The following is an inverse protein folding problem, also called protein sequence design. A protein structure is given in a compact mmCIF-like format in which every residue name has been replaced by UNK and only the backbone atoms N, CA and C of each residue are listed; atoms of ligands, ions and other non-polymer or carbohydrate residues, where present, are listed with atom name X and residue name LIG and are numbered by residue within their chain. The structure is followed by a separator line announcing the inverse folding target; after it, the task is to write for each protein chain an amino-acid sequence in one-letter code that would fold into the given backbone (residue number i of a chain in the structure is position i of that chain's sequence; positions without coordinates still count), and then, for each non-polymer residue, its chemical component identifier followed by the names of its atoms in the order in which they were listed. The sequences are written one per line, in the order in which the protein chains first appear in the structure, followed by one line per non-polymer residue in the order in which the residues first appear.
data_IF_715912125360
#
_entry.id   IF_715912125360
#
_cell.length_a   1.000
_cell.length_b   1.000
_cell.length_c   1.000
_cell.angle_alpha   90.00
_cell.angle_beta   90.00
_cell.angle_gamma   90.00
#
_symmetry.space_group_name_H-M   'P 1'
#
loop_
_entity.id
_entity.type
_entity.pdbx_description
1 polymer ?
#
# COMPACT_ATOMS: atom_id res chain seq x y z
N UNK A 1 -9.57 -1.43 25.57
CA UNK A 1 -8.49 -0.58 24.37
C UNK A 1 -8.96 -0.29 22.82
N UNK A 2 -8.56 0.59 22.78
CA UNK A 2 -9.03 0.74 20.85
C UNK A 2 -7.97 0.14 20.53
N UNK A 3 -8.09 -0.85 18.84
CA UNK A 3 -6.84 -1.18 18.08
C UNK A 3 -6.59 0.46 17.27
N UNK A 4 -5.47 0.50 17.15
CA UNK A 4 -5.41 1.33 15.56
C UNK A 4 -6.22 0.87 14.73
N UNK A 5 -6.93 1.48 13.42
CA UNK A 5 -7.77 1.06 12.14
C UNK A 5 -6.42 0.68 11.54
N UNK A 6 -6.64 -0.25 10.72
CA UNK A 6 -6.13 -0.29 10.16
C UNK A 6 -6.30 0.20 8.07
N UNK A 7 -5.13 0.76 7.78
CA UNK A 7 -5.22 1.06 6.62
C UNK A 7 -5.61 0.11 5.24
N UNK A 8 -6.23 -0.23 4.35
CA UNK A 8 -6.74 -1.13 3.68
C UNK A 8 -6.35 -0.22 2.28
N UNK A 9 -5.68 -0.80 1.28
CA UNK A 9 -5.87 -0.42 0.31
C UNK A 9 -6.23 -1.76 -0.59
N UNK A 10 -6.93 -2.13 -2.22
CA UNK A 10 -7.06 -2.76 -2.89
C UNK A 10 -6.48 -2.38 -4.39
N UNK A 11 -5.35 -3.20 -4.63
CA UNK A 11 -4.96 -3.09 -6.47
C UNK A 11 -5.53 -3.85 -7.22
N UNK A 12 -5.36 -3.57 -8.40
CA UNK A 12 -5.78 -4.62 -9.63
C UNK A 12 -4.31 -4.68 -10.56
N UNK A 13 -4.05 -6.19 -10.29
CA UNK A 13 -2.73 -6.19 -11.55
C UNK A 13 -3.04 -6.21 -12.61
N UNK A 14 -4.37 -6.56 -12.66
CA UNK A 14 -4.58 -6.90 -14.50
C UNK A 14 -4.48 -5.52 -15.05
N UNK A 15 -4.76 -4.53 -14.54
CA UNK A 15 -4.37 -3.25 -15.14
C UNK A 15 -3.18 -2.30 -15.30
N UNK A 16 -2.33 -1.58 -16.10
CA UNK A 16 -1.15 -1.20 -16.26
C UNK A 16 -0.86 -0.72 -15.02
N UNK A 17 0.79 -1.20 -14.68
CA UNK A 17 1.32 -0.53 -13.04
C UNK A 17 0.40 -0.64 -11.96
N UNK A 18 -0.66 -1.87 -11.96
CA UNK A 18 -1.11 -2.16 -10.82
C UNK A 18 -1.72 -1.28 -10.03
N UNK A 19 -2.49 -0.64 -10.50
CA UNK A 19 -3.29 0.49 -9.64
C UNK A 19 -4.19 0.43 -8.41
N UNK A 20 -3.97 1.47 -7.29
CA UNK A 20 -5.20 1.11 -6.27
C UNK A 20 -6.03 1.33 -7.31
N UNK A 21 -7.29 0.31 -6.57
CA UNK A 21 -8.88 0.82 -7.14
C UNK A 21 -9.57 0.98 -6.17
N UNK A 22 -9.44 0.82 -4.97
CA UNK A 22 -10.13 0.74 -3.24
C UNK A 22 -9.33 1.34 -2.35
N UNK A 23 -9.80 1.72 -1.32
CA UNK A 23 -8.93 2.65 -0.11
C UNK A 23 -10.06 2.67 0.87
N UNK A 24 -9.77 2.08 2.29
CA UNK A 24 -10.77 2.34 3.08
C UNK A 24 -10.61 3.81 4.21
N UNK A 25 -11.46 4.36 4.55
CA UNK A 25 -11.85 5.43 5.92
C UNK A 25 -9.94 5.60 6.20
N UNK A 26 -9.66 4.35 6.94
CA UNK A 26 -8.04 4.38 7.99
C UNK A 26 -7.45 4.65 7.16
N UNK A 27 -6.86 3.63 5.59
CA UNK A 27 -5.91 4.84 5.14
C UNK A 27 -5.94 6.21 5.00
N UNK A 28 -6.94 6.46 4.15
CA UNK A 28 -6.93 8.24 4.41
C UNK A 28 -6.54 8.91 5.38
N UNK A 29 -7.36 8.58 6.56
CA UNK A 29 -6.82 9.10 8.03
C UNK A 29 -4.90 9.26 8.16
N UNK A 30 -4.66 7.89 8.31
CA UNK A 30 -2.97 7.46 7.91
C UNK A 30 -2.64 8.50 7.07
N UNK A 31 -2.70 8.25 5.98
CA UNK A 31 -2.00 8.91 4.81
C UNK A 31 -2.39 10.56 4.63
N UNK A 32 -3.31 11.36 5.16
CA UNK A 32 -3.94 12.03 4.51
C UNK A 32 -4.06 12.73 3.00
N UNK A 33 -4.07 11.64 2.40
CA UNK A 33 -4.66 11.02 1.11
C UNK A 33 -5.84 10.48 0.69
N UNK A 34 -6.98 12.04 0.02
CA UNK A 34 -8.33 11.49 -0.17
C UNK A 34 -8.27 10.33 -1.37
N UNK A 35 -9.45 9.59 -1.54
CA UNK A 35 -9.38 8.47 -2.08
C UNK A 35 -8.98 8.99 -3.29
N UNK A 36 -9.97 10.14 -4.12
CA UNK A 36 -9.92 10.56 -5.18
C UNK A 36 -8.28 11.03 -5.86
N UNK A 37 -7.30 11.13 -4.66
CA UNK A 37 -5.83 11.15 -5.07
C UNK A 37 -5.63 10.29 -5.47
N UNK A 38 -5.59 8.99 -4.69
CA UNK A 38 -4.92 7.44 -4.40
C UNK A 38 -5.76 6.46 -5.72
N UNK A 39 -6.75 6.91 -6.33
CA UNK A 39 -7.16 5.74 -6.72
C UNK A 39 -7.27 6.22 -8.62
N UNK A 40 -6.38 4.63 -9.10
CA UNK A 40 -6.06 4.90 -10.25
C UNK A 40 -4.27 5.24 -10.17
N UNK A 41 -3.69 5.01 -9.11
CA UNK A 41 -1.96 5.30 -9.01
C UNK A 41 -1.48 4.15 -8.25
N UNK A 42 -0.56 3.83 -8.56
CA UNK A 42 0.44 2.43 -7.95
C UNK A 42 0.31 3.36 -6.47
N UNK A 43 0.32 2.04 -5.67
CA UNK A 43 1.06 2.50 -4.45
C UNK A 43 2.49 2.91 -3.71
N UNK A 44 3.45 3.02 -4.82
CA UNK A 44 4.73 3.24 -4.26
C UNK A 44 4.99 4.83 -4.64
N UNK A 45 4.13 5.27 -4.51
CA UNK A 45 3.97 7.08 -4.86
C UNK A 45 4.09 7.04 -2.62
N UNK A 46 3.86 6.28 -2.51
CA UNK A 46 4.17 6.71 -0.46
C UNK A 46 5.63 6.26 0.04
N UNK A 47 6.30 5.72 -0.62
CA UNK A 47 7.60 5.84 -0.48
C UNK A 47 8.48 6.50 -0.83
N UNK A 48 9.66 6.84 -0.21
CA UNK A 48 10.47 8.27 -0.51
C UNK A 48 11.79 7.79 0.19
N UNK A 49 12.59 8.49 0.40
CA UNK A 49 14.04 8.65 0.69
C UNK A 49 14.32 7.77 2.20
N UNK A 50 13.81 7.75 2.72
CA UNK A 50 14.00 6.86 4.12
C UNK A 50 13.33 5.49 3.98
N UNK A 51 12.75 4.71 2.64
CA UNK A 51 12.01 3.44 2.79
C UNK A 51 12.85 2.67 2.37
N UNK A 52 13.45 1.51 3.03
CA UNK A 52 13.82 0.47 2.98
C UNK A 52 14.20 -0.26 1.61
N UNK A 53 14.96 0.34 0.61
CA UNK A 53 14.91 -0.71 -0.76
C UNK A 53 14.96 -2.24 -0.66
N UNK A 54 15.54 -2.87 0.78
CA UNK A 54 14.46 -4.21 0.70
C UNK A 54 13.74 -4.94 0.96
N UNK A 55 12.89 -3.62 1.31
CA UNK A 55 11.37 -3.96 2.23
C UNK A 55 10.86 -3.81 0.83
N UNK A 56 11.00 -2.51 -0.15
CA UNK A 56 10.38 -2.49 -1.15
C UNK A 56 10.39 -3.85 -2.12
N UNK A 57 11.60 -4.22 -2.51
CA UNK A 57 11.97 -5.25 -3.64
C UNK A 57 11.26 -6.61 -3.39
N UNK A 58 10.83 -6.88 -1.71
CA UNK A 58 10.43 -7.85 -1.20
C UNK A 58 8.84 -7.71 -1.45
N UNK A 59 8.57 -6.71 -1.27
CA UNK A 59 7.10 -6.39 -1.62
C UNK A 59 6.91 -6.80 -3.46
N UNK A 60 7.63 -6.32 -4.22
CA UNK A 60 7.97 -6.31 -5.90
C UNK A 60 7.90 -8.00 -6.35
N UNK A 61 9.09 -8.54 -5.42
CA UNK A 61 8.89 -9.96 -5.81
C UNK A 61 7.52 -10.82 -5.42
N UNK A 62 7.18 -10.62 -4.01
CA UNK A 62 5.80 -11.29 -3.91
C UNK A 62 4.63 -10.53 -4.70
N UNK A 63 4.64 -9.81 -5.05
CA UNK A 63 3.35 -9.36 -5.87
C UNK A 63 3.44 -9.73 -7.08
N UNK A 64 4.88 -9.97 -8.03
CA UNK A 64 4.97 -10.52 -9.27
C UNK A 64 4.72 -12.35 -9.46
N UNK A 65 5.14 -12.61 -8.07
CA UNK A 65 5.25 -14.09 -7.74
C UNK A 65 3.49 -14.81 -6.76
N UNK A 66 2.96 -13.38 -7.18
CA UNK A 66 1.52 -13.80 -6.25
C UNK A 66 1.24 -14.13 -4.83
N UNK A 67 2.06 -14.03 -4.39
CA UNK A 67 2.45 -14.76 -3.01
C UNK A 67 2.15 -13.65 -1.97
N UNK A 68 1.45 -13.64 -0.98
CA UNK A 68 1.19 -12.63 0.27
C UNK A 68 2.55 -12.81 0.95
N UNK A 69 2.92 -11.00 1.71
CA UNK A 69 3.52 -10.28 2.10
C UNK A 69 3.02 -9.63 2.85
N UNK A 70 4.39 -9.29 4.06
CA UNK A 70 3.72 -8.37 4.77
C UNK A 70 5.55 -7.92 5.45
N UNK A 71 5.88 -6.90 5.26
CA UNK A 71 6.42 -5.77 5.50
C UNK A 71 6.61 -4.57 6.27
N UNK A 72 7.57 -3.81 7.29
CA UNK A 72 7.73 -3.07 7.72
C UNK A 72 8.16 -1.61 7.15
N UNK A 73 8.17 -0.51 6.51
CA UNK A 73 8.91 0.21 5.71
C UNK A 73 8.39 1.87 5.71
N UNK A 74 9.13 2.81 5.93
CA UNK A 74 8.43 4.12 6.15
C UNK A 74 7.99 4.39 4.67
N UNK A 75 6.77 5.23 4.82
CA UNK A 75 6.22 5.56 4.20
C UNK A 75 5.92 7.17 4.43
N UNK A 76 5.43 7.77 3.54
CA UNK A 76 5.22 9.93 3.70
C UNK A 76 3.74 9.84 3.33
N UNK A 77 3.20 10.56 4.18
CA UNK A 77 1.77 11.26 4.23
C UNK A 77 1.81 12.37 3.34
N UNK A 78 0.54 13.14 3.02
CA UNK A 78 0.59 14.11 2.00
C UNK A 78 1.30 15.16 2.75
N UNK A 79 1.42 15.04 3.69
CA UNK A 79 2.10 16.50 4.11
C UNK A 79 3.45 16.35 4.21
N UNK A 80 4.10 15.47 3.76
CA UNK A 80 5.63 14.88 3.65
C UNK A 80 6.09 14.33 4.82
N UNK A 81 5.48 14.17 6.16
CA UNK A 81 5.98 13.52 6.91
C UNK A 81 5.77 11.94 6.97
N UNK A 82 7.12 11.65 7.00
CA UNK A 82 7.25 10.25 7.48
C UNK A 82 6.59 9.17 8.47
N UNK A 83 6.28 8.36 8.32
CA UNK A 83 5.60 7.26 9.57
C UNK A 83 6.22 5.63 8.55
N UNK A 84 5.89 4.72 9.67
CA UNK A 84 5.94 3.59 10.00
C UNK A 84 4.63 2.85 9.98
N UNK A 85 5.03 2.00 8.76
CA UNK A 85 3.94 1.69 8.23
C UNK A 85 4.30 -0.27 7.80
N UNK A 86 3.43 -1.06 8.32
CA UNK A 86 3.42 -2.37 8.28
C UNK A 86 2.54 -2.68 7.10
N UNK A 87 2.79 -3.39 5.95
CA UNK A 87 2.24 -3.15 4.75
C UNK A 87 2.01 -4.73 4.27
N UNK A 88 0.99 -5.73 4.52
CA UNK A 88 0.71 -6.69 4.30
C UNK A 88 -0.29 -6.88 2.99
N UNK A 89 0.61 -7.38 1.74
CA UNK A 89 -0.26 -7.75 0.58
C UNK A 89 -0.34 -9.38 0.38
N UNK A 90 -1.17 -9.23 0.04
CA UNK A 90 -2.34 -10.61 -0.06
C UNK A 90 -2.66 -10.46 -1.61
N UNK A 91 -2.46 -11.88 -2.99
CA UNK A 91 -2.90 -11.81 -4.33
C UNK A 91 -4.74 -12.22 -3.76
N UNK A 92 -5.42 -11.42 -4.00
CA UNK A 92 -6.90 -11.44 -4.81
C UNK A 92 -6.78 -12.54 -5.55
N UNK A 93 -7.88 -13.64 -5.47
CA UNK A 93 -8.33 -14.49 -6.66
C UNK A 93 -9.54 -15.11 -7.26
N UNK A 94 -9.62 -14.59 -7.67
CA UNK A 94 -11.33 -15.12 -8.40
C UNK A 94 -11.52 -16.34 -8.14
N UNK A 95 -12.71 -16.54 -8.02
CA UNK A 95 -13.09 -18.38 -7.85
C UNK A 95 -13.46 -19.29 -8.88
N UNK A 96 -13.14 -18.20 -10.03
CA UNK A 96 -13.77 -19.27 -11.04
C UNK A 96 -12.66 -19.72 -11.25
#
# INVERSE_FOLDING_TARGET
MDEAPVGITISDPSLEDNPVVYVNEAFERLTGYPREAVVGRNCRFLQGEASDPEAVREMAEAIADERPVSVELVNYRADGTAFWNEVTIAPLRNAA
#
